data_IF_160180843880
#
_entry.id   IF_160180843880
#
_cell.length_a   1.000
_cell.length_b   1.000
_cell.length_c   1.000
_cell.angle_alpha   90.00
_cell.angle_beta   90.00
_cell.angle_gamma   90.00
#
_symmetry.space_group_name_H-M   'P 1'
#
loop_
_entity.id
_entity.type
_entity.pdbx_description
1 polymer ?
#
# COMPACT_ATOMS: atom_id res chain seq x y z
N UNK A 1 31.19 -34.43 13.57
CA UNK A 1 30.45 -34.66 12.03
C UNK A 1 30.07 -33.97 11.87
N UNK A 2 30.25 -32.73 11.24
CA UNK A 2 29.19 -31.72 10.27
C UNK A 2 28.20 -32.37 9.57
N UNK A 3 27.12 -31.73 9.65
CA UNK A 3 26.01 -32.14 9.19
C UNK A 3 25.78 -30.99 8.34
N UNK A 4 26.50 -30.60 7.27
CA UNK A 4 25.82 -29.46 5.79
C UNK A 4 24.38 -29.82 5.86
N UNK A 5 23.90 -28.83 6.49
CA UNK A 5 22.21 -28.47 5.99
C UNK A 5 22.54 -28.41 4.15
N UNK A 6 21.91 -29.20 3.62
CA UNK A 6 21.63 -29.45 2.38
C UNK A 6 20.42 -28.74 1.70
N UNK A 7 21.40 -27.58 1.30
CA UNK A 7 20.48 -26.52 0.60
C UNK A 7 19.78 -27.00 -0.48
N UNK A 8 18.81 -27.40 -0.93
CA UNK A 8 17.61 -27.70 -1.98
C UNK A 8 18.41 -26.81 -3.46
N UNK A 9 19.62 -27.23 -3.45
CA UNK A 9 20.22 -26.75 -5.07
C UNK A 9 19.68 -27.63 -6.29
N UNK A 10 18.89 -27.53 -7.32
CA UNK A 10 18.81 -28.43 -8.57
C UNK A 10 19.05 -27.17 -9.84
N UNK A 11 19.62 -28.13 -10.70
CA UNK A 11 20.58 -27.80 -11.72
C UNK A 11 19.57 -28.42 -12.97
N UNK A 12 19.06 -27.54 -13.59
CA UNK A 12 18.45 -27.35 -15.04
C UNK A 12 19.16 -26.82 -16.25
N UNK A 13 19.90 -28.29 -17.40
CA UNK A 13 19.97 -27.73 -18.46
C UNK A 13 19.34 -27.12 -19.31
N UNK A 14 19.53 -25.98 -19.55
CA UNK A 14 18.91 -25.22 -20.44
C UNK A 14 19.39 -24.80 -22.36
N UNK A 15 18.74 -25.46 -23.45
CA UNK A 15 19.50 -25.48 -24.51
C UNK A 15 18.88 -24.15 -24.80
N UNK A 16 19.99 -23.27 -25.47
CA UNK A 16 19.97 -21.57 -26.19
C UNK A 16 19.62 -22.03 -27.28
N UNK A 17 19.14 -21.38 -28.06
CA UNK A 17 18.25 -21.05 -29.89
C UNK A 17 19.98 -21.16 -30.46
N UNK A 18 21.26 -21.08 -29.63
CA UNK A 18 22.54 -21.03 -30.33
C UNK A 18 23.28 -22.66 -30.81
N UNK A 19 22.53 -23.42 -30.52
CA UNK A 19 22.99 -24.86 -29.95
C UNK A 19 23.67 -25.33 -28.67
N UNK A 20 23.90 -23.84 -27.84
CA UNK A 20 24.81 -24.23 -26.53
C UNK A 20 24.13 -24.82 -25.06
N UNK A 21 24.72 -25.55 -24.70
CA UNK A 21 23.90 -25.97 -23.48
C UNK A 21 24.30 -24.71 -22.07
N UNK A 22 23.81 -24.58 -21.65
CA UNK A 22 24.34 -23.58 -19.95
C UNK A 22 23.12 -24.64 -19.04
N UNK A 23 23.65 -24.78 -17.49
CA UNK A 23 23.55 -25.32 -16.71
C UNK A 23 23.02 -24.67 -15.42
N UNK A 24 21.81 -23.89 -15.11
CA UNK A 24 21.01 -22.89 -14.54
C UNK A 24 20.90 -23.55 -13.12
N UNK A 25 21.06 -23.61 -11.91
CA UNK A 25 21.49 -23.61 -11.01
C UNK A 25 20.33 -22.79 -10.44
N UNK A 26 19.18 -23.19 -9.90
CA UNK A 26 18.36 -22.96 -8.88
C UNK A 26 18.58 -22.99 -6.98
N UNK A 27 18.11 -22.27 -6.91
CA UNK A 27 19.17 -22.09 -5.28
C UNK A 27 17.06 -21.91 -4.69
N UNK A 28 16.66 -23.01 -4.33
CA UNK A 28 15.32 -23.21 -3.30
C UNK A 28 15.66 -22.43 -1.81
N UNK A 29 15.61 -21.65 -1.63
CA UNK A 29 15.39 -20.72 -0.40
C UNK A 29 14.06 -21.18 0.62
N UNK A 30 14.43 -22.19 1.19
CA UNK A 30 13.74 -22.63 2.11
C UNK A 30 13.05 -20.98 2.74
N UNK A 31 11.84 -20.87 1.92
CA UNK A 31 10.85 -19.75 2.52
C UNK A 31 10.61 -19.99 4.38
N UNK A 32 11.50 -19.82 5.36
CA UNK A 32 10.93 -19.40 6.38
C UNK A 32 9.30 -18.83 6.46
N UNK A 33 8.55 -19.47 6.89
CA UNK A 33 7.30 -18.35 7.11
C UNK A 33 7.86 -17.43 7.42
N UNK A 34 7.79 -16.33 6.83
CA UNK A 34 7.74 -14.66 7.21
C UNK A 34 6.79 -14.78 8.33
N UNK A 35 6.67 -14.25 9.42
CA UNK A 35 5.88 -13.56 10.07
C UNK A 35 4.82 -12.60 9.13
N UNK A 36 3.82 -13.03 9.19
CA UNK A 36 3.18 -12.11 7.96
C UNK A 36 2.94 -10.63 8.29
N UNK A 37 4.15 -9.92 7.69
CA UNK A 37 4.28 -8.68 7.62
C UNK A 37 2.88 -7.91 7.65
N UNK A 38 2.42 -6.75 8.21
CA UNK A 38 1.44 -6.06 7.70
C UNK A 38 2.50 -4.64 7.15
N UNK A 39 2.19 -4.69 6.03
CA UNK A 39 2.69 -4.10 5.35
C UNK A 39 1.93 -2.65 5.41
N UNK A 40 1.17 -2.16 6.22
CA UNK A 40 0.89 -0.76 6.50
C UNK A 40 1.15 -0.26 8.08
N UNK A 41 2.16 -1.44 8.56
CA UNK A 41 2.78 -0.87 10.16
C UNK A 41 4.13 -0.94 9.54
N UNK A 42 4.39 1.03 10.60
CA UNK A 42 5.84 0.99 10.12
C UNK A 42 6.71 0.36 11.33
N UNK A 43 8.00 -0.55 10.77
CA UNK A 43 8.89 -1.06 11.58
C UNK A 43 9.23 -0.13 12.61
N UNK A 44 9.42 0.79 11.85
CA UNK A 44 9.91 2.36 13.13
C UNK A 44 9.17 2.82 13.74
N UNK A 45 7.84 3.45 13.88
CA UNK A 45 7.46 4.17 14.58
C UNK A 45 6.33 3.63 14.94
N UNK A 46 5.60 2.27 14.46
CA UNK A 46 4.73 1.27 14.83
C UNK A 46 3.45 2.19 14.39
N UNK A 47 3.36 3.23 13.77
CA UNK A 47 2.35 3.48 13.09
C UNK A 47 1.81 2.64 11.88
N UNK A 48 0.57 2.96 11.71
CA UNK A 48 -0.38 2.15 10.58
C UNK A 48 -0.27 2.88 9.36
N UNK A 49 0.35 3.90 9.07
CA UNK A 49 0.35 5.32 8.01
C UNK A 49 1.07 4.49 7.03
N UNK A 50 1.99 3.50 6.45
CA UNK A 50 2.66 3.31 5.55
C UNK A 50 1.61 3.44 4.54
N UNK A 51 2.19 3.59 3.40
CA UNK A 51 1.43 3.54 2.11
C UNK A 51 2.87 3.16 0.42
N UNK A 52 1.68 2.83 -0.11
CA UNK A 52 2.81 2.43 -1.37
C UNK A 52 3.10 3.68 -2.18
N UNK A 53 4.57 3.95 -2.70
CA UNK A 53 4.85 5.20 -3.41
C UNK A 53 5.21 5.05 -4.69
N UNK A 54 5.99 3.75 -4.72
CA UNK A 54 5.89 3.10 -6.02
C UNK A 54 5.74 1.54 -6.37
N UNK A 55 5.49 1.06 -7.46
CA UNK A 55 4.75 -0.53 -7.67
C UNK A 55 5.24 -1.17 -8.79
N UNK A 56 6.60 -2.66 -9.21
CA UNK A 56 6.10 -2.60 -10.59
C UNK A 56 6.27 -4.24 -10.28
N UNK A 57 5.39 -4.71 -11.12
CA UNK A 57 5.41 -6.36 -11.64
C UNK A 57 7.10 -7.17 -11.55
N UNK A 58 7.30 -7.68 -10.90
CA UNK A 58 8.95 -8.28 -11.56
C UNK A 58 8.20 -9.62 -12.04
N UNK A 59 7.56 -10.17 -11.35
CA UNK A 59 7.06 -11.72 -12.22
C UNK A 59 5.31 -11.71 -11.72
N UNK A 60 4.48 -12.81 -12.72
CA UNK A 60 3.31 -12.45 -12.53
C UNK A 60 3.18 -12.92 -10.95
N UNK A 61 3.37 -13.39 -9.88
CA UNK A 61 3.26 -13.38 -8.48
C UNK A 61 3.53 -12.53 -7.68
N UNK A 62 4.74 -11.81 -7.95
CA UNK A 62 5.22 -10.89 -7.04
C UNK A 62 5.58 -9.31 -7.64
N UNK A 63 5.39 -8.76 -7.05
CA UNK A 63 5.46 -7.25 -6.84
C UNK A 63 6.73 -6.51 -5.86
N UNK A 64 7.77 -5.61 -6.75
CA UNK A 64 8.29 -4.73 -5.74
C UNK A 64 7.35 -3.42 -5.90
N UNK A 65 7.73 -2.90 -4.22
CA UNK A 65 6.75 -2.01 -4.05
C UNK A 65 7.94 -1.22 -2.68
N UNK A 66 8.25 0.18 -3.98
CA UNK A 66 8.69 1.24 -2.21
C UNK A 66 7.76 1.81 -1.33
N UNK A 67 7.79 1.71 0.08
CA UNK A 67 7.13 1.25 1.08
C UNK A 67 7.74 2.96 1.92
N UNK A 68 6.61 3.61 1.92
CA UNK A 68 6.97 5.12 2.95
C UNK A 68 6.25 4.97 3.91
N UNK A 69 6.54 5.25 5.54
CA UNK A 69 5.93 5.83 6.23
C UNK A 69 5.51 7.51 6.41
N UNK A 70 4.70 8.42 6.54
CA UNK A 70 4.46 9.77 6.37
C UNK A 70 4.66 10.65 7.52
N UNK A 71 4.66 9.53 8.28
CA UNK A 71 5.47 10.09 10.30
C UNK A 71 6.21 10.35 10.60
N UNK A 72 7.17 9.24 10.51
CA UNK A 72 8.69 9.01 10.74
C UNK A 72 9.95 8.88 9.34
N UNK A 73 9.20 9.27 8.53
CA UNK A 73 10.01 9.22 6.57
C UNK A 73 10.52 7.82 6.61
N UNK A 74 10.40 6.71 6.81
CA UNK A 74 10.65 5.66 6.74
C UNK A 74 10.57 4.86 5.44
N UNK A 75 11.38 4.64 4.76
CA UNK A 75 11.40 4.00 3.05
C UNK A 75 11.97 2.67 3.19
N UNK A 76 11.55 1.83 2.29
CA UNK A 76 11.47 0.75 2.15
C UNK A 76 11.12 -0.16 0.89
N UNK A 77 12.17 -0.72 -0.29
CA UNK A 77 11.94 -1.26 -1.11
C UNK A 77 12.01 -2.30 -1.25
N UNK A 78 11.10 -3.17 -1.20
CA UNK A 78 10.67 -4.61 -1.20
C UNK A 78 9.64 -5.57 -2.23
N UNK A 79 10.75 -7.16 -2.08
CA UNK A 79 9.52 -7.63 -3.13
C UNK A 79 8.35 -8.69 -2.27
N UNK A 80 7.34 -8.22 -2.25
CA UNK A 80 5.72 -9.36 -1.69
C UNK A 80 5.19 -9.97 -2.94
N UNK A 81 4.63 -11.33 -2.32
CA UNK A 81 3.62 -12.17 -3.19
C UNK A 81 2.64 -11.41 -2.86
N UNK A 82 2.22 -11.74 -4.60
CA UNK A 82 0.26 -11.38 -4.82
C UNK A 82 -0.51 -11.63 -3.84
N UNK A 83 -0.74 -12.64 -2.65
CA UNK A 83 -1.57 -12.53 -1.50
C UNK A 83 -0.95 -11.44 -0.46
N UNK A 84 -0.08 -11.18 -0.10
CA UNK A 84 0.59 -9.67 0.66
C UNK A 84 0.29 -8.47 0.17
N UNK A 85 0.01 -8.23 -1.23
CA UNK A 85 -0.12 -6.88 -1.89
C UNK A 85 -1.65 -6.78 -1.65
N UNK A 86 -2.42 -7.85 -1.75
CA UNK A 86 -4.17 -8.20 -1.94
C UNK A 86 -4.72 -7.73 -0.67
N UNK A 87 -3.86 -7.91 0.17
CA UNK A 87 -4.18 -7.63 1.26
C UNK A 87 -3.84 -5.99 2.34
N UNK A 88 -2.60 -5.63 1.62
CA UNK A 88 -2.30 -4.09 2.05
C UNK A 88 -2.91 -3.03 1.09
N UNK A 89 -3.73 -3.71 -0.04
CA UNK A 89 -4.61 -2.66 -0.98
C UNK A 89 -5.70 -3.29 -0.52
N UNK A 90 -6.68 -4.35 -0.14
CA UNK A 90 -7.65 -4.35 0.82
C UNK A 90 -7.50 -2.82 2.04
N UNK A 91 -6.54 -2.82 3.01
CA UNK A 91 -5.77 -2.12 4.33
C UNK A 91 -6.44 -0.45 3.46
N UNK A 92 -5.61 -0.44 2.73
CA UNK A 92 -5.99 1.23 2.19
C UNK A 92 -7.31 1.45 1.20
N UNK A 93 -7.99 0.59 0.87
CA UNK A 93 -9.16 1.01 0.81
C UNK A 93 -10.39 1.44 1.72
N UNK A 94 -10.11 -0.05 3.11
CA UNK A 94 -10.94 1.12 3.86
C UNK A 94 -10.43 2.10 4.73
N UNK A 95 -9.38 2.56 4.54
CA UNK A 95 -8.95 3.79 5.09
C UNK A 95 -9.04 5.06 4.02
N UNK A 96 -9.33 4.71 3.21
CA UNK A 96 -9.79 5.54 1.71
C UNK A 96 -11.15 6.10 1.96
N UNK A 97 -11.75 4.77 2.25
CA UNK A 97 -13.55 4.81 2.73
C UNK A 97 -14.15 5.40 4.15
N UNK A 98 -13.21 5.49 4.65
CA UNK A 98 -13.36 6.47 6.22
C UNK A 98 -12.86 7.49 5.63
N UNK A 99 -12.00 7.84 5.34
CA UNK A 99 -11.02 9.22 5.16
C UNK A 99 -12.71 10.22 4.22
N UNK A 100 -13.41 9.25 3.14
CA UNK A 100 -14.00 9.68 2.21
C UNK A 100 -15.62 9.94 3.06
N UNK A 101 -16.16 9.62 3.69
CA UNK A 101 -17.04 9.04 4.79
C UNK A 101 -16.72 10.45 5.78
N UNK A 102 -15.54 10.48 6.00
CA UNK A 102 -15.63 11.75 7.41
C UNK A 102 -15.66 13.24 6.69
N UNK A 103 -15.13 13.08 5.09
CA UNK A 103 -14.86 14.20 4.61
C UNK A 103 -16.63 14.86 4.13
N UNK A 104 -17.26 13.76 3.56
CA UNK A 104 -18.80 14.19 3.34
C UNK A 104 -19.25 14.74 4.82
N UNK A 105 -19.06 14.20 5.93
CA UNK A 105 -19.87 14.25 7.12
C UNK A 105 -19.78 15.99 7.73
N UNK A 106 -18.00 16.21 7.01
CA UNK A 106 -17.65 17.88 7.39
C UNK A 106 -18.46 18.80 6.08
N UNK A 107 -18.52 18.37 5.00
CA UNK A 107 -19.07 19.06 3.78
C UNK A 107 -20.43 19.49 4.31
N UNK A 108 -20.59 18.35 4.90
CA UNK A 108 -22.18 18.13 5.25
C UNK A 108 -22.66 19.22 6.64
N UNK A 109 -21.60 19.01 7.95
CA UNK A 109 -21.84 20.22 8.45
C UNK A 109 -21.60 21.53 8.19
N UNK A 110 -20.55 21.64 7.14
CA UNK A 110 -20.35 23.48 6.93
C UNK A 110 -21.36 24.03 6.05
N UNK A 111 -22.18 22.64 5.53
CA UNK A 111 -22.93 23.87 4.42
C UNK A 111 -24.46 23.87 5.29
N UNK A 112 -24.67 23.05 6.15
CA UNK A 112 -25.80 23.26 7.21
C UNK A 112 -25.14 24.90 8.12
N UNK A 113 -24.10 24.69 8.55
CA UNK A 113 -23.69 26.09 9.20
C UNK A 113 -24.13 27.64 8.61
N UNK A 114 -23.56 27.36 6.72
CA UNK A 114 -23.84 28.16 5.71
C UNK A 114 -25.21 28.49 5.47
N UNK A 115 -26.21 27.26 5.51
CA UNK A 115 -27.47 27.80 5.67
C UNK A 115 -28.01 28.71 6.84
N UNK A 116 -27.75 28.20 8.16
CA UNK A 116 -28.29 29.06 9.68
C UNK A 116 -27.36 29.90 9.12
N UNK A 117 -25.99 30.60 9.11
CA UNK A 117 -25.87 31.96 8.51
C UNK A 117 -26.55 33.01 7.23
N UNK A 118 -26.97 32.28 6.25
CA UNK A 118 -27.85 32.70 5.44
C UNK A 118 -28.98 33.60 6.05
N UNK A 119 -29.78 32.07 6.85
CA UNK A 119 -31.41 32.45 6.79
C UNK A 119 -31.40 33.61 7.74
N UNK A 120 -29.84 33.37 9.04
CA UNK A 120 -30.14 34.55 10.03
C UNK A 120 -29.65 35.78 8.98
N UNK A 121 -28.65 36.07 8.35
CA UNK A 121 -28.63 37.48 6.99
C UNK A 121 -30.19 37.56 6.49
N UNK A 122 -30.79 37.11 6.30
CA UNK A 122 -32.11 37.10 5.34
C UNK A 122 -32.66 37.86 6.43
N UNK A 123 -32.94 36.81 7.34
CA UNK A 123 -34.14 37.39 8.90
C UNK A 123 -33.50 38.84 9.40
N UNK A 124 -32.83 38.84 9.37
CA UNK A 124 -31.85 40.26 9.55
C UNK A 124 -32.18 41.42 8.51
N UNK A 125 -32.55 41.38 7.70
CA UNK A 125 -32.12 42.04 6.51
C UNK A 125 -31.22 42.73 5.50
N UNK A 126 -30.08 42.00 6.26
CA UNK A 126 -28.39 41.78 6.03
C UNK A 126 -28.36 41.82 4.22
N UNK A 127 -29.34 40.88 3.83
CA UNK A 127 -28.99 40.61 2.12
C UNK A 127 -30.60 41.02 1.45
N UNK A 128 -30.43 41.88 0.48
CA UNK A 128 -31.47 42.44 -0.40
C UNK A 128 -31.23 41.84 -1.91
N UNK A 129 -32.94 41.88 -2.26
CA UNK A 129 -32.59 41.16 -3.80
C UNK A 129 -31.67 42.31 -4.60
N UNK A 130 -31.67 43.66 -4.49
CA UNK A 130 -30.44 44.06 -5.17
C UNK A 130 -29.08 43.78 -4.88
N UNK A 131 -29.23 42.97 -4.30
CA UNK A 131 -27.60 41.90 -4.24
C UNK A 131 -27.52 41.03 -4.89
N UNK A 132 -28.23 40.43 -5.72
CA UNK A 132 -28.58 39.08 -6.55
C UNK A 132 -28.29 39.57 -7.89
#
# INVERSE_FOLDING_TARGET
>A
MSHRANHGQYVRRVMLPSGRAIDVVYFETPAAPAPLRRLHECPRCDRDLVYPVEWEEVSPTHWEVLLRCPNCEWRELGTFDQATVDRFDERLDVGTELLLADLRRLQQANMEEEIVQFVGALDADAILPEDF
#
